data_IF_004597070103
#
_entry.id   IF_004597070103
#
_cell.length_a   1.000
_cell.length_b   1.000
_cell.length_c   1.000
_cell.angle_alpha   90.00
_cell.angle_beta   90.00
_cell.angle_gamma   90.00
#
_symmetry.space_group_name_H-M   'P 1'
#
loop_
_entity.id
_entity.type
_entity.pdbx_description
1 polymer ?
#
# COMPACT_ATOMS: atom_id res chain seq x y z
N UNK A 1 -10.78 6.16 14.65
CA UNK A 1 -9.83 5.98 13.68
C UNK A 1 -9.72 5.23 12.54
N UNK A 2 -8.88 4.09 13.22
CA UNK A 2 -9.32 2.49 12.58
C UNK A 2 -10.37 2.18 11.23
N UNK A 3 -11.26 2.69 11.90
CA UNK A 3 -12.96 1.82 11.71
C UNK A 3 -12.83 3.20 10.37
N UNK A 4 -13.06 4.37 10.48
CA UNK A 4 -13.46 5.36 9.52
C UNK A 4 -12.31 5.36 8.10
N UNK A 5 -10.85 4.31 8.66
CA UNK A 5 -9.78 3.59 7.50
C UNK A 5 -10.58 2.51 6.70
N UNK A 6 -10.72 2.06 7.66
CA UNK A 6 -11.37 0.59 7.35
C UNK A 6 -12.94 0.41 6.73
N UNK A 7 -13.52 1.69 6.54
CA UNK A 7 -15.14 1.85 6.35
C UNK A 7 -14.71 2.83 4.33
N UNK A 8 -14.11 3.71 4.47
CA UNK A 8 -13.81 3.96 3.60
C UNK A 8 -12.83 2.74 2.15
N UNK A 9 -12.48 2.33 2.57
CA UNK A 9 -11.43 1.25 2.23
C UNK A 9 -12.43 0.28 1.51
N UNK A 10 -13.49 -0.37 2.81
CA UNK A 10 -14.82 -0.88 1.99
C UNK A 10 -15.42 -0.23 0.50
N UNK A 11 -15.61 1.20 0.79
CA UNK A 11 -16.32 1.93 0.18
C UNK A 11 -15.42 1.98 -1.37
N UNK A 12 -14.42 2.48 -1.21
CA UNK A 12 -13.26 2.33 -2.12
C UNK A 12 -13.44 0.77 -3.14
N UNK A 13 -13.28 -0.13 -2.63
CA UNK A 13 -13.09 -1.78 -2.84
C UNK A 13 -14.53 -2.30 -3.46
N UNK A 14 -15.25 -1.39 -3.71
CA UNK A 14 -16.69 -1.77 -4.05
C UNK A 14 -17.34 -3.42 -3.14
N UNK A 15 -17.24 -3.44 -2.02
CA UNK A 15 -17.91 -4.85 -1.37
C UNK A 15 -17.59 -6.44 -1.99
N UNK A 16 -16.72 -6.73 -3.03
CA UNK A 16 -16.75 -7.42 -4.01
C UNK A 16 -15.13 -7.91 -3.95
N UNK A 17 -14.31 -7.41 -4.12
CA UNK A 17 -12.80 -7.65 -4.07
C UNK A 17 -12.03 -7.34 -2.89
N UNK A 18 -12.78 -6.62 -1.79
CA UNK A 18 -11.88 -6.84 -0.30
C UNK A 18 -12.58 -7.82 0.52
N UNK A 19 -11.69 -9.03 0.36
CA UNK A 19 -11.55 -9.80 1.47
C UNK A 19 -11.11 -9.39 2.70
N UNK A 20 -11.58 -9.59 3.68
CA UNK A 20 -11.21 -8.98 5.29
C UNK A 20 -10.26 -10.21 5.27
N UNK A 21 -9.07 -9.91 5.30
CA UNK A 21 -8.15 -10.91 6.44
C UNK A 21 -7.19 -10.00 7.48
N UNK A 22 -6.85 -11.01 8.61
CA UNK A 22 -6.12 -10.54 9.38
C UNK A 22 -4.90 -9.97 9.24
N UNK A 23 -4.07 -10.09 8.18
CA UNK A 23 -2.83 -9.66 7.79
C UNK A 23 -3.16 -8.50 7.47
N UNK A 24 -4.44 -8.07 6.16
CA UNK A 24 -4.87 -6.98 5.41
C UNK A 24 -4.96 -6.43 6.44
N UNK A 25 -6.07 -6.48 7.35
CA UNK A 25 -6.24 -5.25 8.60
C UNK A 25 -5.06 -5.28 9.43
N UNK A 26 -3.76 -5.97 9.70
CA UNK A 26 -3.01 -4.99 10.78
C UNK A 26 -2.08 -4.26 9.55
N UNK A 27 -2.04 -4.42 8.24
CA UNK A 27 -1.09 -3.55 7.79
C UNK A 27 -1.97 -2.25 7.18
N UNK A 28 -3.36 -1.94 7.74
CA UNK A 28 -4.13 -0.84 7.38
C UNK A 28 -4.22 -0.18 8.50
N UNK A 29 -3.48 -0.91 10.13
CA UNK A 29 -3.71 -0.41 10.95
C UNK A 29 -2.57 0.35 10.77
N UNK A 30 -1.59 -0.40 10.74
CA UNK A 30 0.22 0.54 11.13
C UNK A 30 -0.16 1.45 10.07
N UNK A 31 -0.96 1.56 8.83
CA UNK A 31 -0.71 2.87 8.18
C UNK A 31 -1.82 3.79 8.18
N UNK A 32 -3.10 3.62 8.96
CA UNK A 32 -3.63 4.56 9.83
C UNK A 32 -2.60 5.20 10.81
N UNK A 33 -2.14 4.59 11.99
CA UNK A 33 -1.53 4.97 13.45
C UNK A 33 -0.95 5.57 12.58
N UNK A 34 0.45 5.44 11.90
CA UNK A 34 1.37 6.18 10.98
C UNK A 34 1.14 7.88 10.70
N UNK A 35 -0.04 8.04 10.54
CA UNK A 35 -0.44 9.96 10.63
C UNK A 35 0.12 10.72 9.65
N UNK A 36 1.11 9.98 8.54
CA UNK A 36 1.52 11.01 7.38
C UNK A 36 3.01 10.94 7.42
N UNK A 37 3.67 9.61 8.16
CA UNK A 37 5.12 8.83 8.01
C UNK A 37 4.66 8.15 6.73
N UNK A 38 5.90 8.32 6.16
CA UNK A 38 6.20 7.70 4.74
C UNK A 38 6.89 6.45 5.43
N UNK A 39 6.41 5.22 5.61
CA UNK A 39 6.69 4.19 5.95
C UNK A 39 7.68 2.89 5.03
N UNK A 40 8.70 2.81 5.05
CA UNK A 40 9.05 1.87 4.13
C UNK A 40 8.57 0.06 4.06
N UNK A 41 8.33 -0.77 3.28
CA UNK A 41 7.66 -2.22 3.45
C UNK A 41 8.24 -2.78 4.95
N UNK A 42 9.68 -2.26 5.10
CA UNK A 42 10.13 -3.25 6.33
C UNK A 42 9.55 -2.40 7.62
N UNK A 43 9.33 -1.53 7.50
CA UNK A 43 8.45 -0.66 8.78
C UNK A 43 7.58 -1.45 9.11
N UNK A 44 6.64 -1.35 8.45
CA UNK A 44 5.08 -1.78 8.12
C UNK A 44 5.19 -3.48 8.17
N UNK A 45 6.54 -4.17 7.96
CA UNK A 45 6.19 -5.62 8.06
C UNK A 45 6.61 -5.43 10.00
N UNK A 46 7.53 -4.78 10.19
CA UNK A 46 7.86 -5.07 12.04
C UNK A 46 6.97 -3.98 12.37
N UNK A 47 6.19 -3.25 12.61
CA UNK A 47 4.70 -3.20 13.17
C UNK A 47 3.97 -3.81 13.44
N UNK A 48 3.14 -4.65 11.52
CA UNK A 48 2.35 -5.35 11.52
C UNK A 48 2.67 -6.66 12.05
N UNK A 49 4.13 -7.34 12.30
CA UNK A 49 4.43 -8.10 13.37
C UNK A 49 3.86 -7.98 14.72
N UNK A 50 3.77 -7.03 15.27
CA UNK A 50 3.15 -6.47 16.34
C UNK A 50 2.00 -7.65 17.00
N UNK A 51 0.94 -6.92 15.36
CA UNK A 51 -0.28 -7.35 15.98
C UNK A 51 -0.69 -8.86 14.96
N UNK A 52 0.18 -9.43 13.95
CA UNK A 52 0.13 -10.58 13.44
C UNK A 52 1.61 -11.12 13.20
N UNK A 53 1.83 -12.07 13.98
CA UNK A 53 3.40 -12.12 14.20
C UNK A 53 4.01 -13.16 13.10
N UNK A 54 2.84 -13.87 12.48
CA UNK A 54 3.66 -14.89 11.37
C UNK A 54 2.98 -14.09 10.01
N UNK A 55 3.21 -12.46 10.02
CA UNK A 55 3.22 -12.24 8.64
C UNK A 55 4.76 -11.71 7.71
N UNK A 56 4.34 -12.08 6.80
CA UNK A 56 5.62 -12.57 5.95
C UNK A 56 6.12 -11.03 5.20
N UNK A 57 7.30 -10.83 4.60
CA UNK A 57 7.69 -9.37 3.71
C UNK A 57 6.77 -9.69 2.53
N UNK A 58 6.49 -10.73 1.93
CA UNK A 58 5.93 -11.43 0.54
C UNK A 58 4.74 -10.96 0.70
N UNK A 59 4.32 -11.13 1.97
CA UNK A 59 2.29 -10.78 2.19
C UNK A 59 2.65 -9.34 2.03
N UNK A 60 3.43 -8.40 2.91
CA UNK A 60 3.28 -7.21 3.34
C UNK A 60 3.22 -6.48 1.61
N UNK A 61 3.93 -6.77 1.14
CA UNK A 61 4.17 -6.61 -1.06
C UNK A 61 3.02 -6.49 -1.63
N UNK A 62 2.41 -8.05 -1.47
CA UNK A 62 1.09 -8.46 -2.52
C UNK A 62 0.27 -7.59 -1.44
N UNK A 63 0.24 -7.32 -0.09
CA UNK A 63 -1.50 -6.16 -0.43
C UNK A 63 -0.86 -4.78 -0.08
N UNK A 64 0.56 -4.42 -0.25
CA UNK A 64 0.58 -2.92 -0.84
C UNK A 64 0.57 -2.55 -2.06
N UNK A 65 1.07 -3.67 -3.16
CA UNK A 65 0.41 -3.91 -4.11
C UNK A 65 -0.89 -3.62 -4.67
N UNK A 66 -1.70 -4.74 -3.92
CA UNK A 66 -3.51 -4.58 -4.13
C UNK A 66 -3.98 -3.29 -3.32
N UNK A 67 -3.21 -2.56 -2.31
CA UNK A 67 -3.78 -1.10 -1.83
C UNK A 67 -3.46 0.08 -2.58
N UNK A 68 -2.67 -0.10 -2.94
CA UNK A 68 -1.97 0.68 -4.21
C UNK A 68 -2.75 0.65 -5.71
N UNK A 69 -2.80 -0.60 -6.20
CA UNK A 69 -4.08 -0.26 -7.45
C UNK A 69 -5.06 0.02 -6.81
N UNK A 70 -5.41 -0.18 -5.76
CA UNK A 70 -7.58 0.34 -5.27
C UNK A 70 -7.15 1.82 -4.93
N UNK A 71 -6.46 2.21 -4.70
CA UNK A 71 -6.39 3.83 -4.59
C UNK A 71 -6.19 4.12 -2.64
N UNK A 72 -5.98 3.05 -2.18
CA UNK A 72 -6.01 3.38 -0.51
C UNK A 72 -4.38 4.00 -0.33
N UNK A 73 -3.35 3.07 -0.70
CA UNK A 73 -2.22 3.34 -0.41
C UNK A 73 -1.47 4.03 -1.50
N UNK A 74 -0.69 5.27 -1.39
CA UNK A 74 0.12 6.14 -2.16
C UNK A 74 1.58 5.65 -1.96
N UNK A 75 2.56 5.37 -2.55
CA UNK A 75 3.70 4.82 -2.95
C UNK A 75 4.77 6.24 -3.01
N UNK A 76 5.41 6.47 -2.44
CA UNK A 76 6.37 7.59 -2.34
C UNK A 76 8.00 6.38 -2.71
N UNK A 77 8.56 7.74 -3.91
CA UNK A 77 10.02 7.51 -3.53
C UNK A 77 10.89 8.38 -2.72
N UNK A 78 11.34 8.25 -1.46
CA UNK A 78 11.81 8.65 -0.42
C UNK A 78 13.17 9.31 -1.71
N UNK A 79 13.71 10.55 -0.62
CA UNK A 79 15.35 11.29 -0.97
C UNK A 79 16.27 10.22 -0.87
N UNK A 80 15.99 9.51 -0.09
CA UNK A 80 16.97 8.09 0.47
C UNK A 80 16.98 7.43 -0.69
N UNK A 81 15.86 7.03 -1.78
CA UNK A 81 16.04 5.93 -2.88
C UNK A 81 15.22 4.61 -2.36
N UNK A 82 14.25 4.80 -0.80
CA UNK A 82 13.73 3.83 -0.57
C UNK A 82 12.48 4.35 -0.93
N UNK A 83 12.28 3.23 -1.12
CA UNK A 83 10.40 3.29 -1.61
C UNK A 83 9.49 3.35 -0.26
N UNK A 84 8.57 4.41 -0.13
CA UNK A 84 7.85 4.55 1.34
C UNK A 84 6.16 4.40 1.03
N UNK A 85 5.76 4.23 1.55
CA UNK A 85 4.19 3.38 2.11
C UNK A 85 3.40 4.65 2.18
N UNK A 86 2.07 5.10 2.58
CA UNK A 86 1.56 5.94 3.18
C UNK A 86 -0.10 6.08 2.67
N UNK A 87 -1.24 5.83 3.44
CA UNK A 87 -2.49 6.21 3.56
C UNK A 87 -2.56 7.01 2.31
N UNK A 88 -3.58 7.05 1.34
CA UNK A 88 -3.30 7.74 0.27
C UNK A 88 -4.59 9.39 0.48
N UNK A 89 -3.99 10.41 0.48
CA UNK A 89 -5.12 11.59 1.01
C UNK A 89 -6.46 11.34 0.84
N UNK A 90 -6.59 10.71 -0.17
CA UNK A 90 -8.32 10.68 -0.85
C UNK A 90 -9.22 9.59 0.85
N UNK A 91 -8.28 8.86 1.17
CA UNK A 91 -8.34 8.24 2.25
C UNK A 91 -8.40 8.89 3.88
N UNK A 92 -7.94 9.78 4.34
CA UNK A 92 -7.55 11.04 5.24
C UNK A 92 -8.88 11.39 4.40
N UNK A 93 -9.24 12.37 5.77
CA UNK A 93 -10.82 13.44 5.44
C UNK A 93 -10.03 14.56 5.39
N UNK A 94 -10.43 15.17 4.04
CA UNK A 94 -10.10 16.54 3.66
C UNK A 94 -9.47 16.93 1.87
N UNK A 95 -8.89 16.07 1.31
CA UNK A 95 -8.40 16.64 0.11
C UNK A 95 -9.25 15.68 -1.31
N UNK A 96 -10.01 16.31 -1.84
CA UNK A 96 -10.21 15.80 -3.12
C UNK A 96 -9.94 16.61 -3.76
N UNK A 97 -8.79 15.67 -4.35
CA UNK A 97 -8.16 15.83 -6.09
C UNK A 97 -8.12 14.58 -6.95
N UNK A 98 -8.93 13.96 -7.91
CA UNK A 98 -9.25 12.67 -8.25
C UNK A 98 -8.30 12.93 -9.07
N UNK A 99 -7.15 12.24 -9.08
CA UNK A 99 -6.26 11.83 -10.27
C UNK A 99 -5.39 10.19 -9.85
N UNK A 100 -6.48 9.46 -9.70
CA UNK A 100 -6.22 8.20 -10.09
C UNK A 100 -5.34 7.73 -11.32
N UNK A 101 -4.24 8.05 -10.78
CA UNK A 101 -3.14 7.24 -11.99
C UNK A 101 -3.34 5.42 -12.44
N UNK A 102 -3.85 5.13 -12.80
CA UNK A 102 -4.53 3.50 -13.65
C UNK A 102 -3.35 3.12 -14.58
N UNK A 103 -2.14 4.15 -14.68
CA UNK A 103 -0.64 3.78 -14.94
C UNK A 103 0.42 3.72 -15.03
N UNK A 104 0.99 2.75 -14.22
CA UNK A 104 2.50 2.24 -14.15
C UNK A 104 2.73 0.80 -13.66
N UNK A 105 1.65 -0.20 -14.50
CA UNK A 105 1.74 -1.68 -13.98
C UNK A 105 2.18 -2.03 -15.22
N UNK A 106 2.93 -1.18 -16.30
CA UNK A 106 3.81 -1.91 -17.34
C UNK A 106 4.99 -2.34 -16.62
N UNK A 107 5.25 -3.92 -16.56
CA UNK A 107 6.62 -4.41 -17.03
C UNK A 107 6.63 -4.63 -17.84
N UNK A 108 7.97 -4.16 -19.20
CA UNK A 108 8.57 -4.60 -20.30
C UNK A 108 9.20 -6.06 -19.59
N UNK A 109 8.75 -7.18 -19.70
CA UNK A 109 9.83 -8.00 -19.76
C UNK A 109 10.06 -8.15 -21.12
N UNK A 110 10.94 -7.68 -21.60
CA UNK A 110 11.86 -7.66 -22.95
C UNK A 110 13.51 -7.86 -22.71
N UNK A 111 13.88 -9.21 -22.82
CA UNK A 111 14.54 -9.87 -23.20
C UNK A 111 15.60 -9.14 -24.17
N UNK A 112 16.60 -8.07 -24.33
CA UNK A 112 17.98 -8.46 -25.27
C UNK A 112 18.81 -8.36 -24.11
N UNK A 113 19.72 -8.97 -23.90
CA UNK A 113 21.47 -8.31 -23.42
C UNK A 113 21.67 -8.56 -24.65
N UNK A 114 22.02 -7.26 -25.69
CA UNK A 114 22.52 -7.18 -27.02
C UNK A 114 24.35 -7.44 -25.72
N UNK A 115 24.53 -8.52 -26.71
CA UNK A 115 26.47 -8.53 -26.90
C UNK A 115 26.86 -7.92 -27.78
N UNK A 116 28.06 -6.80 -26.79
CA UNK A 116 28.83 -6.09 -26.87
C UNK A 116 30.63 -6.61 -27.94
N UNK A 117 31.23 -5.82 -28.52
CA UNK A 117 31.04 -4.69 -29.31
C UNK A 117 31.03 -5.30 -30.77
#
# INVERSE_FOLDING_TARGET
>A
MAEVVKRRVEEMLGNRDYRRTPQRQAILSVLAKGRGQHLTALEILKASREIHPEIGLATVYRNLEFLERAGVVARLHGDDGLRRYELSPTCRRGQHHHLVCLGCGGWPYNSHKGISP
#
